data_IF_716822743756
#
_entry.id   IF_716822743756
#
_cell.length_a   1.000
_cell.length_b   1.000
_cell.length_c   1.000
_cell.angle_alpha   90.00
_cell.angle_beta   90.00
_cell.angle_gamma   90.00
#
_symmetry.space_group_name_H-M   'P 1'
#
loop_
_entity.id
_entity.type
_entity.pdbx_description
1 polymer ?
#
# COMPACT_ATOMS: atom_id res chain seq x y z
N UNK A 1 -34.23 -24.34 9.59
CA UNK A 1 -33.65 -23.37 9.77
C UNK A 1 -31.96 -23.30 9.70
N UNK A 2 -31.40 -22.62 8.36
CA UNK A 2 -29.95 -22.91 8.14
C UNK A 2 -29.18 -21.50 8.39
N UNK A 3 -28.66 -21.22 9.21
CA UNK A 3 -27.87 -20.44 9.60
C UNK A 3 -26.83 -19.56 8.42
N UNK A 4 -27.13 -18.75 7.59
CA UNK A 4 -26.73 -18.40 6.62
C UNK A 4 -25.39 -17.70 7.40
N UNK A 5 -24.12 -18.23 7.45
CA UNK A 5 -22.64 -17.61 7.28
C UNK A 5 -22.38 -17.11 6.03
N UNK A 6 -22.67 -15.45 7.10
CA UNK A 6 -21.89 -14.77 5.99
C UNK A 6 -20.78 -14.19 6.15
N UNK A 7 -19.88 -15.26 5.56
CA UNK A 7 -18.61 -15.24 5.23
C UNK A 7 -18.41 -13.56 4.85
N UNK A 8 -17.88 -13.06 5.89
CA UNK A 8 -17.30 -11.37 5.39
C UNK A 8 -15.95 -11.79 5.29
N UNK A 9 -15.64 -11.96 3.45
CA UNK A 9 -14.37 -12.19 2.86
C UNK A 9 -13.82 -11.25 3.63
N UNK A 10 -12.70 -11.35 4.20
CA UNK A 10 -12.01 -9.74 4.70
C UNK A 10 -11.04 -10.01 3.03
N UNK A 11 -11.07 -8.96 3.00
CA UNK A 11 -10.58 -8.21 1.47
C UNK A 11 -9.58 -7.79 2.15
N UNK A 12 -8.00 -7.80 1.52
CA UNK A 12 -7.11 -7.46 1.63
C UNK A 12 -7.17 -6.18 1.71
N UNK A 13 -6.77 -5.20 3.07
CA UNK A 13 -6.49 -3.59 3.40
C UNK A 13 -5.88 -3.32 2.27
N UNK A 14 -6.26 -3.57 0.37
CA UNK A 14 -5.94 -2.75 -0.31
C UNK A 14 -6.33 -1.35 -1.16
N UNK A 15 -5.54 -0.68 -1.25
CA UNK A 15 -5.68 1.04 -1.59
C UNK A 15 -5.56 1.25 -3.52
N UNK A 16 -6.11 1.52 -4.18
CA UNK A 16 -5.82 1.50 -4.97
C UNK A 16 -6.18 3.20 -5.42
N UNK A 17 -4.57 3.06 -5.33
CA UNK A 17 -4.40 5.07 -6.28
C UNK A 17 -4.78 5.17 -7.59
N UNK A 18 -5.04 6.23 -7.56
CA UNK A 18 -5.46 7.24 -8.64
C UNK A 18 -5.26 8.16 -9.58
N UNK A 19 -4.75 8.83 -10.23
CA UNK A 19 -4.49 10.02 -10.73
C UNK A 19 -5.31 11.22 -10.87
N UNK A 20 -5.48 12.35 -11.01
CA UNK A 20 -6.89 13.29 -11.47
C UNK A 20 -7.55 12.76 -12.31
N UNK A 21 -7.02 11.90 -13.04
CA UNK A 21 -7.48 11.55 -14.54
C UNK A 21 -8.38 10.37 -14.12
N UNK A 22 -8.40 9.77 -13.03
CA UNK A 22 -8.63 8.71 -12.88
C UNK A 22 -7.79 7.14 -13.28
N UNK A 23 -6.54 7.67 -13.77
CA UNK A 23 -5.59 6.41 -14.37
C UNK A 23 -4.93 5.82 -13.14
N UNK A 24 -4.93 4.60 -12.95
CA UNK A 24 -3.89 3.67 -11.81
C UNK A 24 -2.47 3.92 -12.29
N UNK A 25 -2.03 4.96 -10.92
CA UNK A 25 -0.78 4.45 -10.61
C UNK A 25 -0.28 3.45 -9.79
N UNK A 26 -1.04 3.02 -9.18
CA UNK A 26 -0.26 1.66 -8.47
C UNK A 26 -1.46 1.08 -7.28
N UNK A 27 -1.01 0.35 -6.28
CA UNK A 27 -1.90 0.08 -4.83
C UNK A 27 -0.95 0.30 -3.87
N UNK A 28 -1.68 0.59 -2.62
CA UNK A 28 -1.14 0.25 -0.98
C UNK A 28 -1.53 -0.83 -0.63
N UNK A 29 -1.00 -1.52 0.30
CA UNK A 29 -1.37 -2.70 0.68
C UNK A 29 -0.65 -2.93 2.08
N UNK A 30 -1.57 -3.08 3.12
CA UNK A 30 -1.09 -4.20 4.80
C UNK A 30 -0.97 -5.11 4.35
N UNK A 31 0.05 -5.47 5.13
CA UNK A 31 0.50 -6.60 5.44
C UNK A 31 0.17 -7.23 7.18
N UNK A 32 -0.98 -8.53 6.77
CA UNK A 32 -1.53 -8.74 8.11
C UNK A 32 -0.54 -8.84 8.84
N UNK A 33 0.85 -9.70 8.77
CA UNK A 33 1.68 -9.87 9.54
C UNK A 33 2.55 -9.48 10.72
N UNK A 34 2.40 -7.71 9.53
CA UNK A 34 3.39 -6.90 10.28
C UNK A 34 3.46 -5.25 10.33
N UNK A 35 2.02 -5.47 9.94
CA UNK A 35 1.26 -4.50 10.04
C UNK A 35 1.99 -3.12 8.81
N UNK A 36 2.64 -3.02 8.49
CA UNK A 36 3.71 -2.69 7.30
C UNK A 36 2.78 -2.16 6.21
N UNK A 37 2.60 -1.30 5.71
CA UNK A 37 2.05 -1.16 4.74
C UNK A 37 3.17 -0.95 3.18
N UNK A 38 2.69 -1.34 2.14
CA UNK A 38 3.44 -1.50 0.83
C UNK A 38 2.88 -0.82 -0.14
N UNK A 39 3.71 0.20 -1.11
CA UNK A 39 3.28 0.44 -1.98
C UNK A 39 3.96 -0.44 -3.36
N UNK A 40 2.97 -0.57 -4.84
CA UNK A 40 3.41 -1.24 -5.73
C UNK A 40 2.99 -0.66 -6.79
N UNK A 41 3.61 -0.02 -7.58
CA UNK A 41 2.97 0.53 -8.73
C UNK A 41 2.17 0.14 -9.99
N UNK A 42 1.46 0.25 -11.02
CA UNK A 42 0.24 -0.18 -11.53
C UNK A 42 1.17 -1.65 -11.87
N UNK A 43 2.27 -1.77 -12.30
CA UNK A 43 3.11 -3.05 -13.05
C UNK A 43 3.55 -4.10 -11.76
N UNK A 44 3.16 -3.33 -10.68
CA UNK A 44 3.38 -4.97 -9.79
C UNK A 44 4.41 -4.49 -8.85
N UNK A 45 5.76 -3.77 -9.27
CA UNK A 45 6.72 -3.42 -8.90
C UNK A 45 6.90 -2.53 -7.72
N UNK A 46 7.71 -3.42 -6.78
CA UNK A 46 7.37 -2.16 -4.93
C UNK A 46 8.25 -1.02 -5.25
N UNK A 47 7.46 0.22 -5.11
CA UNK A 47 7.80 1.32 -4.88
C UNK A 47 8.27 1.87 -3.42
N UNK A 48 7.70 1.09 -2.43
CA UNK A 48 8.70 1.45 -1.05
C UNK A 48 7.52 1.06 -0.16
N UNK A 49 7.82 0.51 1.10
CA UNK A 49 7.13 0.43 2.58
C UNK A 49 7.31 1.41 3.35
N UNK A 50 6.50 1.64 4.48
CA UNK A 50 5.76 2.23 5.34
C UNK A 50 5.57 1.05 6.26
N UNK A 51 6.40 1.44 7.30
CA UNK A 51 6.23 1.15 9.06
C UNK A 51 5.77 1.74 10.31
N UNK A 52 4.46 1.37 10.44
CA UNK A 52 3.94 2.30 11.42
C UNK A 52 4.47 2.33 12.58
N UNK A 53 4.94 1.67 13.00
CA UNK A 53 6.24 1.16 14.77
C UNK A 53 6.94 2.46 14.71
N UNK A 54 7.68 2.73 13.17
CA UNK A 54 8.66 3.11 13.54
C UNK A 54 8.68 4.75 12.85
N UNK A 55 6.99 4.92 12.19
CA UNK A 55 6.56 6.18 11.21
C UNK A 55 7.52 6.38 10.35
N UNK A 56 8.68 5.44 9.94
CA UNK A 56 9.83 5.16 8.71
C UNK A 56 8.93 4.90 7.42
N UNK A 57 9.16 5.71 6.01
CA UNK A 57 8.66 5.03 4.76
C UNK A 57 10.40 4.82 3.87
N UNK A 58 10.81 4.03 3.28
CA UNK A 58 11.68 3.80 2.48
C UNK A 58 11.49 3.24 1.28
N UNK A 59 12.41 3.75 0.60
CA UNK A 59 12.00 3.13 -0.89
C UNK A 59 12.30 1.79 -1.36
N UNK A 60 11.92 1.57 -2.72
CA UNK A 60 12.17 0.04 -3.09
C UNK A 60 13.46 -0.58 -3.12
N UNK A 61 14.98 0.48 -2.55
CA UNK A 61 16.16 0.01 -2.16
C UNK A 61 16.39 -0.20 -0.95
N UNK A 62 15.35 0.62 0.27
CA UNK A 62 15.61 0.06 1.78
C UNK A 62 15.83 1.26 2.46
N UNK A 63 16.27 2.48 1.26
CA UNK A 63 16.65 3.80 1.89
C UNK A 63 15.45 4.47 2.41
N UNK A 64 15.77 5.38 3.64
CA UNK A 64 14.95 5.95 4.39
C UNK A 64 14.97 7.03 3.38
N UNK A 65 13.35 7.68 3.45
CA UNK A 65 13.13 8.84 2.35
C UNK A 65 12.15 9.82 3.67
N UNK A 66 11.82 8.95 4.80
CA UNK A 66 11.19 10.38 5.93
C UNK A 66 10.28 9.39 7.11
N UNK A 67 10.15 10.49 7.53
CA UNK A 67 9.24 9.56 9.28
C UNK A 67 7.80 10.19 9.19
N UNK A 68 7.25 9.58 8.06
CA UNK A 68 6.00 9.43 7.73
C UNK A 68 5.03 8.45 7.25
N UNK A 69 3.52 8.39 6.64
CA UNK A 69 3.20 7.66 5.33
C UNK A 69 4.09 8.34 4.00
N UNK A 70 5.07 8.05 3.45
CA UNK A 70 5.09 8.67 2.10
C UNK A 70 5.01 7.72 0.77
N UNK A 71 4.42 6.68 1.21
CA UNK A 71 3.85 5.42 -0.11
C UNK A 71 2.95 6.19 -1.26
N UNK A 72 2.30 7.23 -0.80
CA UNK A 72 1.38 7.90 -2.03
C UNK A 72 2.28 8.89 -3.21
N UNK A 73 3.48 9.37 -2.64
CA UNK A 73 4.26 9.66 -2.83
C UNK A 73 5.06 9.07 -3.94
N UNK A 74 5.73 8.17 -3.57
CA UNK A 74 6.45 7.17 -4.44
C UNK A 74 5.69 6.82 -5.49
N UNK A 75 4.40 6.88 -5.61
CA UNK A 75 3.49 6.12 -7.06
C UNK A 75 3.40 6.84 -7.84
N UNK A 76 3.54 8.71 -7.16
CA UNK A 76 3.83 9.76 -8.14
C UNK A 76 5.43 10.07 -9.29
N UNK A 77 6.00 9.75 -8.13
CA UNK A 77 7.15 10.27 -8.48
C UNK A 77 7.96 9.35 -9.34
N UNK A 78 8.02 8.45 -9.44
CA UNK A 78 8.42 7.35 -10.54
C UNK A 78 7.57 7.15 -12.14
N UNK A 79 8.48 8.56 -13.34
CA UNK A 79 8.02 8.41 -14.36
C UNK A 79 9.53 8.25 -14.83
#
# INVERSE_FOLDING_TARGET
MSAVQAQFEQAPAREVIRDQRGTIVGTIERLKLTGKLIARTKQGTLAGVYDPRSGETRDHRGRLIGQSNLLPVLLFGRR
#
